data_IF_291591882637
#
_entry.id   IF_291591882637
#
_cell.length_a   1.000
_cell.length_b   1.000
_cell.length_c   1.000
_cell.angle_alpha   90.00
_cell.angle_beta   90.00
_cell.angle_gamma   90.00
#
_symmetry.space_group_name_H-M   'P 1'
#
loop_
_entity.id
_entity.type
_entity.pdbx_description
1 polymer ?
#
# COMPACT_ATOMS: atom_id res chain seq x y z
N UNK A 1 -12.45 -13.73 9.20
CA UNK A 1 -13.30 -12.72 7.63
C UNK A 1 -12.50 -12.26 6.44
N UNK A 2 -12.59 -12.77 5.49
CA UNK A 2 -11.17 -11.69 4.51
C UNK A 2 -11.59 -10.01 3.85
N UNK A 3 -10.81 -9.47 5.00
CA UNK A 3 -11.00 -8.03 5.00
C UNK A 3 -10.74 -7.55 3.53
N UNK A 4 -11.30 -8.15 2.12
CA UNK A 4 -11.42 -7.39 0.70
C UNK A 4 -11.78 -5.60 0.77
N UNK A 5 -12.54 -5.22 1.49
CA UNK A 5 -12.88 -4.14 1.30
C UNK A 5 -11.68 -2.69 2.46
N UNK A 6 -10.87 -3.32 3.26
CA UNK A 6 -9.65 -2.71 3.94
C UNK A 6 -8.88 -2.02 2.45
N UNK A 7 -8.60 -0.83 3.09
CA UNK A 7 -7.85 0.34 2.68
C UNK A 7 -6.30 -0.28 2.80
N UNK A 8 -5.32 -0.32 1.89
CA UNK A 8 -4.12 -0.54 2.04
C UNK A 8 -2.63 -0.11 1.25
N UNK A 9 -3.27 0.97 0.73
CA UNK A 9 -2.36 2.00 0.04
C UNK A 9 -3.27 3.41 -0.34
N UNK A 10 -3.14 4.29 0.36
CA UNK A 10 -4.10 4.96 0.19
C UNK A 10 -5.54 4.85 0.26
N UNK A 11 -6.20 4.85 -0.86
CA UNK A 11 -7.47 4.54 -1.15
C UNK A 11 -7.81 3.03 -1.90
N UNK A 12 -6.60 2.70 -2.26
CA UNK A 12 -6.61 1.69 -3.19
C UNK A 12 -7.19 -0.09 -1.96
N UNK A 13 -7.99 -0.50 -2.43
CA UNK A 13 -8.23 -1.99 -1.41
C UNK A 13 -7.65 -3.03 -1.64
N UNK A 14 -7.83 -3.65 -0.65
CA UNK A 14 -7.40 -5.31 -0.27
C UNK A 14 -7.75 -6.00 -1.72
N UNK A 15 -9.05 -6.13 -1.99
CA UNK A 15 -9.50 -6.82 -3.21
C UNK A 15 -8.85 -5.89 -4.64
N UNK A 16 -8.47 -4.65 -4.88
CA UNK A 16 -8.04 -4.40 -6.34
C UNK A 16 -6.81 -5.15 -6.25
N UNK A 17 -5.86 -5.01 -5.15
CA UNK A 17 -4.38 -5.71 -5.50
C UNK A 17 -4.01 -7.41 -5.10
N UNK A 18 -4.96 -8.12 -4.70
CA UNK A 18 -5.50 -9.39 -5.32
C UNK A 18 -6.45 -10.30 -5.78
N UNK A 19 -7.27 -9.42 -6.09
CA UNK A 19 -8.51 -9.61 -7.23
C UNK A 19 -8.48 -9.51 -8.91
N UNK A 20 -9.13 -9.75 -9.41
CA UNK A 20 -8.96 -9.56 -10.65
C UNK A 20 -8.72 -8.10 -11.39
N UNK A 21 -9.98 -7.55 -10.64
CA UNK A 21 -9.50 -6.30 -10.90
C UNK A 21 -9.09 -4.95 -10.04
N UNK A 22 -8.57 -4.12 -10.63
CA UNK A 22 -8.81 -3.72 -11.79
C UNK A 22 -7.76 -4.22 -12.96
N UNK A 23 -7.29 -3.74 -13.90
CA UNK A 23 -6.11 -4.50 -14.97
C UNK A 23 -5.03 -4.15 -14.52
N UNK A 24 -3.65 -4.64 -14.75
CA UNK A 24 -2.70 -4.59 -14.33
C UNK A 24 -2.39 -3.05 -14.43
N UNK A 25 -2.32 -2.45 -15.49
CA UNK A 25 -1.94 -1.73 -16.09
C UNK A 25 -2.79 -0.11 -15.52
N UNK A 26 -4.38 -0.17 -15.20
CA UNK A 26 -5.14 0.37 -14.19
C UNK A 26 -4.76 0.97 -13.28
N UNK A 27 -4.46 -0.57 -12.28
CA UNK A 27 -3.96 -0.39 -10.88
C UNK A 27 -2.50 0.53 -10.56
N UNK A 28 -1.63 -0.03 -11.95
CA UNK A 28 -0.27 0.71 -12.10
C UNK A 28 -0.54 2.48 -11.86
N UNK A 29 -1.53 2.66 -12.62
CA UNK A 29 -1.80 4.66 -13.31
C UNK A 29 -2.40 5.04 -11.58
N UNK A 30 -3.50 3.93 -10.80
CA UNK A 30 -3.71 4.37 -9.63
C UNK A 30 -2.60 4.60 -8.24
N UNK A 31 -1.84 3.42 -8.31
CA UNK A 31 -0.86 3.44 -7.57
C UNK A 31 0.15 4.66 -7.98
N UNK A 32 0.62 5.14 -8.99
CA UNK A 32 1.12 6.25 -8.89
C UNK A 32 0.78 7.55 -8.38
N UNK A 33 -0.73 7.82 -8.92
CA UNK A 33 -1.64 8.72 -8.29
C UNK A 33 -1.58 8.61 -6.49
N UNK A 34 -1.59 7.36 -6.27
CA UNK A 34 -2.02 7.71 -4.88
C UNK A 34 -0.46 8.05 -3.77
N UNK A 35 0.46 7.23 -4.83
CA UNK A 35 1.80 7.73 -4.34
C UNK A 35 2.39 9.15 -4.08
N UNK A 36 1.64 9.43 -5.04
CA UNK A 36 1.58 11.72 -5.01
C UNK A 36 0.91 12.25 -3.92
N UNK A 37 -0.32 11.62 -3.98
CA UNK A 37 -1.09 12.14 -2.81
C UNK A 37 -0.29 11.86 -1.38
N UNK A 38 -0.01 10.90 -1.34
CA UNK A 38 0.37 10.47 -0.36
C UNK A 38 2.17 10.96 0.18
N UNK A 39 2.31 10.79 -0.57
CA UNK A 39 3.99 12.42 -0.29
C UNK A 39 3.32 13.42 -0.13
N UNK A 40 2.21 14.01 -0.75
CA UNK A 40 1.94 14.85 -0.11
C UNK A 40 1.96 14.97 1.16
N UNK A 41 0.60 14.52 1.35
CA UNK A 41 0.21 14.17 2.81
C UNK A 41 1.11 13.96 3.81
N UNK A 42 2.33 13.44 3.41
CA UNK A 42 3.69 12.95 4.36
C UNK A 42 4.57 14.60 4.56
N UNK A 43 4.29 15.37 3.92
CA UNK A 43 5.04 17.10 3.91
C UNK A 43 4.68 17.86 5.20
N UNK A 44 3.27 17.62 5.37
CA UNK A 44 2.17 18.19 6.22
C UNK A 44 1.49 17.32 7.68
N UNK A 45 1.96 16.01 8.05
CA UNK A 45 2.12 15.32 8.98
C UNK A 45 3.42 15.81 9.93
N UNK A 46 2.91 15.66 11.27
CA UNK A 46 3.78 15.86 12.44
C UNK A 46 4.18 14.43 12.76
N UNK A 47 5.89 14.68 13.35
CA UNK A 47 6.61 13.58 13.44
C UNK A 47 5.77 12.53 14.56
N UNK A 48 4.49 13.33 15.57
CA UNK A 48 4.24 12.33 16.18
C UNK A 48 3.38 10.88 15.68
N UNK A 49 2.82 12.18 14.36
CA UNK A 49 1.58 11.08 13.05
C UNK A 49 2.83 10.00 12.40
N UNK A 50 3.97 10.61 12.57
CA UNK A 50 4.44 9.78 11.21
C UNK A 50 4.96 8.18 11.77
N UNK A 51 5.41 8.09 12.77
CA UNK A 51 5.18 7.14 13.66
C UNK A 51 4.21 5.76 13.10
N UNK A 52 3.11 6.55 13.87
CA UNK A 52 1.45 6.10 13.96
C UNK A 52 1.49 5.43 12.33
N UNK A 53 1.72 6.30 11.21
CA UNK A 53 1.80 6.03 9.83
C UNK A 53 2.70 4.79 9.48
N UNK A 54 3.73 4.91 10.06
CA UNK A 54 4.76 3.75 9.63
C UNK A 54 3.93 2.41 10.38
N UNK A 55 3.63 2.55 11.68
CA UNK A 55 3.04 0.94 12.26
C UNK A 55 1.90 0.46 11.21
N UNK A 56 1.29 1.38 11.02
CA UNK A 56 -0.32 1.23 10.49
C UNK A 56 0.28 0.58 8.56
N UNK A 57 0.95 1.04 8.15
CA UNK A 57 1.73 0.63 6.68
C UNK A 57 2.21 -0.49 6.86
N UNK A 58 3.20 -1.18 7.44
CA UNK A 58 3.40 -2.51 8.32
C UNK A 58 2.36 -3.20 8.38
N UNK A 59 1.55 -2.96 8.84
CA UNK A 59 0.09 -3.53 9.22
C UNK A 59 -0.53 -4.08 8.16
N UNK A 60 -0.52 -3.25 7.07
CA UNK A 60 -0.67 -3.44 5.60
C UNK A 60 -0.18 -3.87 4.72
N UNK A 61 1.20 -4.16 4.62
CA UNK A 61 1.84 -4.84 4.12
C UNK A 61 1.86 -6.09 4.43
N UNK A 62 2.02 -6.68 5.81
CA UNK A 62 1.55 -7.87 6.23
C UNK A 62 0.38 -8.02 5.75
N UNK A 63 -0.79 -7.60 5.72
CA UNK A 63 -1.93 -8.35 5.45
C UNK A 63 -1.70 -8.67 4.10
N UNK A 64 -1.44 -8.11 3.05
CA UNK A 64 -1.21 -8.68 1.51
C UNK A 64 -0.16 -9.96 1.23
N UNK A 65 0.79 -9.36 2.12
CA UNK A 65 1.68 -10.77 1.90
C UNK A 65 1.74 -11.74 2.48
N UNK A 66 0.67 -12.07 3.73
CA UNK A 66 1.06 -13.66 4.94
C UNK A 66 -0.48 -13.83 4.49
N UNK A 67 -1.24 -13.48 3.60
CA UNK A 67 -2.61 -14.25 3.36
C UNK A 67 -2.68 -15.72 2.82
N UNK A 68 -3.29 -16.52 3.54
CA UNK A 68 -3.73 -18.04 3.28
C UNK A 68 -3.71 -17.85 1.54
N UNK A 69 -3.44 -18.59 0.57
CA UNK A 69 -4.27 -18.68 -0.85
C UNK A 69 -3.08 -17.36 -1.41
N UNK A 70 -2.25 -16.68 -1.03
CA UNK A 70 -1.35 -15.80 -1.59
C UNK A 70 -1.11 -16.72 -3.15
N UNK A 71 -0.52 -17.88 -2.97
CA UNK A 71 -0.28 -18.25 -4.54
C UNK A 71 -1.51 -18.46 -5.78
N UNK A 72 -2.68 -18.02 -5.13
CA UNK A 72 -4.01 -18.28 -6.04
C UNK A 72 -4.16 -17.27 -6.40
N UNK A 73 -3.63 -15.93 -5.29
CA UNK A 73 -3.64 -14.32 -5.68
C UNK A 73 -3.09 -13.82 -6.98
N UNK A 74 -3.27 -12.63 -7.69
CA UNK A 74 -2.64 -11.92 -8.89
C UNK A 74 -1.16 -11.31 -8.15
N UNK A 75 -0.31 -12.47 -8.10
CA UNK A 75 0.92 -11.68 -7.84
C UNK A 75 1.70 -10.57 -8.53
N UNK A 76 1.62 -10.38 -10.07
CA UNK A 76 1.90 -9.22 -10.32
C UNK A 76 1.47 -8.32 -10.27
N UNK A 77 -0.01 -8.29 -9.20
CA UNK A 77 -0.13 -6.95 -8.13
C UNK A 77 0.62 -7.49 -6.99
N UNK A 78 0.61 -7.89 -6.34
CA UNK A 78 1.28 -7.74 -5.10
C UNK A 78 3.08 -7.51 -4.80
N UNK A 79 3.17 -7.72 -6.13
CA UNK A 79 4.90 -7.56 -6.25
C UNK A 79 4.71 -5.99 -6.58
N UNK A 80 3.92 -5.22 -7.39
CA UNK A 80 3.86 -3.73 -7.51
C UNK A 80 3.25 -3.32 -6.47
N UNK A 81 2.37 -3.69 -5.32
CA UNK A 81 2.24 -3.30 -4.32
C UNK A 81 3.36 -3.38 -3.41
N UNK A 82 3.72 -4.03 -3.38
CA UNK A 82 5.04 -4.35 -2.54
C UNK A 82 6.26 -3.45 -2.93
N UNK A 83 6.71 -2.80 -4.41
CA UNK A 83 7.46 -2.08 -5.22
C UNK A 83 6.68 -0.30 -4.18
N UNK A 84 5.67 -0.08 -4.46
CA UNK A 84 5.00 1.34 -4.39
C UNK A 84 5.26 1.68 -2.81
N UNK A 85 4.50 0.32 -2.08
CA UNK A 85 4.96 0.53 -0.64
C UNK A 85 6.29 0.19 -0.09
N UNK A 86 7.46 0.40 -0.87
CA UNK A 86 8.95 0.51 -0.43
C UNK A 86 9.11 1.92 -0.47
N UNK A 87 8.52 1.77 -1.77
CA UNK A 87 9.02 3.42 -2.24
C UNK A 87 8.73 4.31 -1.53
N UNK A 88 7.19 4.02 -0.71
CA UNK A 88 6.42 4.90 0.64
C UNK A 88 7.31 5.27 1.85
N UNK A 89 7.45 3.75 1.60
CA UNK A 89 8.12 3.35 3.23
C UNK A 89 9.60 4.22 3.11
N UNK A 90 10.69 4.26 2.31
CA UNK A 90 11.66 5.18 2.21
C UNK A 90 11.37 6.20 2.41
N UNK A 91 10.32 7.46 1.79
CA UNK A 91 9.86 8.47 2.49
C UNK A 91 9.62 8.87 3.46
N UNK A 92 8.73 7.55 3.92
CA UNK A 92 8.49 7.86 5.60
C UNK A 92 9.80 8.05 6.29
N UNK A 93 10.65 7.45 6.33
CA UNK A 93 11.98 6.90 7.48
C UNK A 93 12.94 8.24 6.90
N UNK A 94 12.67 9.09 5.96
CA UNK A 94 14.01 9.91 5.55
C UNK A 94 13.11 11.69 5.87
N UNK A 95 11.46 11.49 6.70
CA UNK A 95 11.33 12.29 7.52
C UNK A 95 11.31 11.55 9.29
N UNK A 96 11.74 10.99 9.86
CA UNK A 96 11.69 10.34 11.20
C UNK A 96 13.19 10.66 11.68
N UNK A 97 13.93 10.16 10.81
CA UNK A 97 15.42 10.67 10.47
C UNK A 97 15.66 12.40 10.69
#
# INVERSE_FOLDING_TARGET
MLELNKKVFGNIMTQEIIGSEPSITEIKIIFEKELVSLLDKLKSISKENIQDLLEQHKICEKHINTRPGAMALNQSKIEMFNHYSNKYLEKIKERID
#
